data_IF_693129144775
#
_entry.id   IF_693129144775
#
_cell.length_a   1.000
_cell.length_b   1.000
_cell.length_c   1.000
_cell.angle_alpha   90.00
_cell.angle_beta   90.00
_cell.angle_gamma   90.00
#
_symmetry.space_group_name_H-M   'P 1'
#
loop_
_entity.id
_entity.type
_entity.pdbx_description
1 polymer ?
#
# COMPACT_ATOMS: atom_id res chain seq x y z
N UNK A 1 22.15 4.46 1.01
CA UNK A 1 23.02 5.49 0.03
C UNK A 1 22.47 6.13 -0.74
N UNK A 2 22.53 7.49 -1.15
CA UNK A 2 22.00 8.09 -2.25
C UNK A 2 21.94 8.17 -3.76
N UNK A 3 21.94 7.24 -4.36
CA UNK A 3 23.05 7.30 -5.56
C UNK A 3 22.36 8.55 -6.67
N UNK A 4 23.27 8.18 -7.46
CA UNK A 4 23.13 9.81 -8.58
C UNK A 4 22.58 10.11 -9.29
N UNK A 5 21.40 8.46 -9.31
CA UNK A 5 19.94 9.00 -10.31
C UNK A 5 18.86 9.50 -8.79
N UNK A 6 19.29 8.95 -7.73
CA UNK A 6 18.48 9.09 -6.87
C UNK A 6 17.15 10.55 -6.69
N UNK A 7 18.00 12.10 -6.88
CA UNK A 7 17.53 12.90 -6.77
C UNK A 7 16.31 12.84 -8.63
N UNK A 8 16.65 12.73 -9.60
CA UNK A 8 15.91 12.70 -10.52
C UNK A 8 14.60 12.41 -10.27
N UNK A 9 14.76 10.67 -9.90
CA UNK A 9 13.60 9.83 -9.48
C UNK A 9 12.38 10.44 -8.72
N UNK A 10 13.58 11.10 -7.47
CA UNK A 10 12.42 11.62 -6.38
C UNK A 10 11.59 12.93 -6.82
N UNK A 11 12.14 13.62 -7.99
CA UNK A 11 11.49 14.79 -8.48
C UNK A 11 10.17 14.46 -9.44
N UNK A 12 10.43 13.29 -10.34
CA UNK A 12 9.48 12.79 -11.02
C UNK A 12 8.19 12.28 -10.29
N UNK A 13 8.84 11.57 -9.04
CA UNK A 13 8.03 10.88 -8.38
C UNK A 13 7.19 11.81 -7.81
N UNK A 14 7.79 12.99 -7.40
CA UNK A 14 6.50 14.41 -6.38
C UNK A 14 5.78 14.71 -7.74
N UNK A 15 6.27 14.59 -8.93
CA UNK A 15 5.11 15.45 -10.05
C UNK A 15 4.45 14.58 -10.28
N UNK A 16 4.24 13.31 -10.76
CA UNK A 16 3.73 12.24 -11.16
C UNK A 16 2.16 12.61 -9.61
N UNK A 17 2.73 12.33 -8.38
CA UNK A 17 1.86 12.10 -7.08
C UNK A 17 1.04 13.11 -7.23
N UNK A 18 1.27 14.74 -7.50
CA UNK A 18 0.47 15.81 -7.44
C UNK A 18 -0.25 15.52 -9.15
N UNK A 19 0.14 15.20 -9.91
CA UNK A 19 -0.83 15.09 -11.16
C UNK A 19 -1.60 14.10 -10.94
N UNK A 20 -1.33 12.76 -10.35
CA UNK A 20 -2.28 11.60 -9.87
C UNK A 20 -3.62 12.09 -9.09
N UNK A 21 -2.44 13.24 -7.80
CA UNK A 21 -3.60 13.30 -6.77
C UNK A 21 -4.94 14.57 -7.74
N UNK A 22 -4.62 15.54 -8.46
CA UNK A 22 -4.83 16.10 -9.50
C UNK A 22 -6.19 15.33 -10.40
N UNK A 23 -5.37 14.93 -11.03
CA UNK A 23 -6.57 13.84 -11.76
C UNK A 23 -7.52 12.91 -11.26
N UNK A 24 -7.29 12.27 -9.84
CA UNK A 24 -8.28 11.94 -8.74
C UNK A 24 -9.20 12.73 -8.51
N UNK A 25 -8.77 13.64 -8.50
CA UNK A 25 -9.92 15.10 -7.99
C UNK A 25 -9.94 16.18 -9.10
N UNK A 26 -10.47 15.70 -10.30
CA UNK A 26 -10.58 16.65 -11.52
C UNK A 26 -11.67 17.65 -11.17
N UNK A 27 -12.73 17.09 -10.46
CA UNK A 27 -14.01 17.56 -10.69
C UNK A 27 -13.71 19.04 -9.79
N UNK A 28 -13.07 19.23 -8.62
CA UNK A 28 -12.50 20.00 -7.78
C UNK A 28 -11.39 20.54 -8.36
N UNK A 29 -10.84 20.88 -9.46
CA UNK A 29 -9.79 21.09 -9.84
C UNK A 29 -10.16 22.04 -10.89
N UNK A 30 -10.78 21.36 -11.67
CA UNK A 30 -11.68 21.98 -12.53
C UNK A 30 -12.28 22.93 -12.65
N UNK A 31 -12.87 23.26 -11.24
CA UNK A 31 -13.60 24.59 -10.42
C UNK A 31 -12.90 26.08 -10.97
N UNK A 32 -11.60 26.09 -10.49
CA UNK A 32 -10.73 27.41 -10.75
C UNK A 32 -9.32 27.10 -10.58
N UNK A 33 -8.75 25.65 -10.62
CA UNK A 33 -7.28 25.80 -10.32
C UNK A 33 -6.18 24.99 -11.21
N UNK A 34 -6.76 24.70 -12.33
CA UNK A 34 -6.31 24.40 -13.69
C UNK A 34 -4.97 24.82 -13.40
N UNK A 35 -5.20 26.10 -13.67
CA UNK A 35 -3.94 26.85 -14.45
C UNK A 35 -2.67 27.04 -13.01
N UNK A 36 -3.18 26.74 -11.92
CA UNK A 36 -2.13 26.88 -10.29
C UNK A 36 -1.37 25.49 -10.25
N UNK A 37 -2.31 24.86 -10.82
CA UNK A 37 -1.86 23.48 -10.77
C UNK A 37 -0.78 22.72 -12.00
N UNK A 38 -1.18 23.40 -13.03
CA UNK A 38 -0.57 23.18 -14.47
C UNK A 38 1.17 23.80 -13.93
N UNK A 39 1.03 25.40 -13.57
CA UNK A 39 2.16 26.21 -12.96
C UNK A 39 3.09 25.05 -12.27
N UNK A 40 2.30 24.85 -10.82
CA UNK A 40 3.38 23.44 -10.09
C UNK A 40 3.86 22.66 -10.52
N UNK A 41 2.96 22.30 -11.25
CA UNK A 41 3.37 20.65 -12.27
C UNK A 41 4.85 20.91 -13.03
N UNK A 42 4.65 22.30 -13.76
CA UNK A 42 5.80 22.54 -14.42
C UNK A 42 7.15 22.98 -14.22
N UNK A 43 7.07 23.68 -12.79
CA UNK A 43 8.02 23.78 -11.80
C UNK A 43 8.80 22.78 -11.49
N UNK A 44 7.81 21.64 -11.32
CA UNK A 44 8.46 20.34 -10.31
C UNK A 44 9.41 19.75 -11.80
N UNK A 45 8.72 19.97 -12.72
CA UNK A 45 9.48 19.19 -13.97
C UNK A 45 10.55 19.96 -14.47
N UNK A 46 10.92 21.36 -13.71
CA UNK A 46 12.18 22.49 -14.48
C UNK A 46 13.81 21.56 -13.69
N UNK A 47 13.51 21.58 -12.63
CA UNK A 47 14.70 20.55 -12.01
C UNK A 47 15.25 19.21 -12.33
N UNK A 48 14.69 18.38 -12.79
CA UNK A 48 15.02 17.45 -13.26
C UNK A 48 15.31 17.33 -14.90
N UNK A 49 14.64 18.39 -15.54
CA UNK A 49 15.00 18.58 -16.58
C UNK A 49 16.64 19.67 -16.75
N UNK A 50 16.58 20.62 -16.17
CA UNK A 50 17.77 20.99 -16.54
C UNK A 50 19.42 20.10 -15.85
N UNK A 51 18.98 19.03 -15.05
CA UNK A 51 19.70 18.26 -14.77
C UNK A 51 20.13 17.46 -15.77
N UNK A 52 19.06 16.98 -16.70
CA UNK A 52 18.92 16.08 -17.69
C UNK A 52 20.00 16.99 -18.87
N UNK A 53 19.99 18.00 -18.82
CA UNK A 53 20.79 18.77 -19.71
C UNK A 53 22.71 19.10 -19.15
N UNK A 54 22.60 19.45 -18.35
CA UNK A 54 24.27 19.08 -17.53
C UNK A 54 24.68 17.75 -17.85
N UNK A 55 23.64 16.74 -17.27
CA UNK A 55 24.42 15.36 -17.92
C UNK A 55 24.68 15.02 -19.32
N UNK A 56 23.98 15.88 -19.97
CA UNK A 56 24.03 15.40 -21.38
C UNK A 56 25.79 16.43 -21.46
N UNK A 57 26.09 17.49 -21.04
CA UNK A 57 26.44 18.00 -21.55
C UNK A 57 28.23 17.47 -21.23
N UNK A 58 28.20 17.04 -20.20
CA UNK A 58 29.08 16.20 -19.67
C UNK A 58 29.52 14.86 -20.33
N UNK A 59 28.41 14.53 -20.94
CA UNK A 59 28.44 13.17 -21.56
C UNK A 59 29.39 13.48 -23.23
N UNK A 60 28.68 14.49 -23.46
CA UNK A 60 29.40 15.74 -25.13
C UNK A 60 30.77 15.50 -24.74
N UNK A 61 31.16 16.44 -23.67
CA UNK A 61 32.31 16.99 -23.05
C UNK A 61 33.51 15.63 -23.06
N UNK A 62 32.93 14.61 -22.75
CA UNK A 62 33.63 13.14 -22.87
C UNK A 62 33.81 12.67 -23.81
N UNK A 63 32.72 12.59 -24.91
CA UNK A 63 32.94 12.33 -26.25
C UNK A 63 34.09 12.99 -27.15
N UNK A 64 33.27 14.36 -26.86
CA UNK A 64 34.49 15.15 -27.61
C UNK A 64 35.94 14.96 -27.26
N UNK A 65 36.55 14.51 -25.96
CA UNK A 65 38.12 14.35 -25.68
C UNK A 65 38.27 12.93 -26.50
N UNK A 66 37.69 11.94 -26.72
CA UNK A 66 37.73 11.22 -27.00
C UNK A 66 38.23 11.50 -28.65
N UNK A 67 37.25 11.93 -29.09
CA UNK A 67 37.43 12.14 -30.64
C UNK A 67 38.69 12.90 -31.04
N UNK A 68 39.39 14.03 -30.19
CA UNK A 68 40.54 14.40 -29.52
C UNK A 68 42.13 13.22 -30.08
N UNK A 69 41.33 12.52 -28.79
CA UNK A 69 42.29 11.41 -28.89
C UNK A 69 42.99 10.58 -30.54
N UNK A 70 42.17 10.53 -30.60
CA UNK A 70 42.13 9.62 -32.11
C UNK A 70 42.89 10.78 -33.20
N UNK A 71 42.56 12.16 -33.01
CA UNK A 71 44.05 13.14 -33.93
C UNK A 71 45.42 13.19 -33.31
N UNK A 72 45.48 13.01 -32.43
CA UNK A 72 46.65 12.80 -31.13
C UNK A 72 47.61 11.28 -31.85
N UNK A 73 46.86 10.58 -31.92
CA UNK A 73 47.49 9.65 -31.89
C UNK A 73 47.79 9.33 -34.31
N UNK A 74 47.32 10.31 -34.82
CA UNK A 74 47.53 10.54 -36.31
C UNK A 74 49.31 11.46 -36.56
N UNK A 75 49.58 12.13 -35.13
CA UNK A 75 50.54 12.83 -34.94
C UNK A 75 51.35 12.17 -34.44
N UNK A 76 51.69 10.84 -34.56
CA UNK A 76 53.09 9.76 -33.98
C UNK A 76 53.53 10.02 -32.50
N UNK A 77 52.56 10.78 -31.68
CA UNK A 77 53.10 10.79 -30.15
C UNK A 77 52.50 9.35 -29.46
N UNK A 78 52.26 8.23 -30.19
CA UNK A 78 51.62 6.98 -29.01
C UNK A 78 51.61 5.92 -30.63
N UNK A 79 52.21 4.59 -30.21
CA UNK A 79 51.94 3.74 -30.97
C UNK A 79 50.78 3.38 -30.95
N UNK A 80 49.88 2.67 -32.19
CA UNK A 80 48.55 2.27 -31.87
C UNK A 80 48.06 1.31 -31.74
N UNK A 81 49.46 -0.04 -31.64
CA UNK A 81 48.78 -1.07 -30.28
C UNK A 81 48.91 -0.79 -29.11
N UNK A 82 49.55 0.21 -28.71
CA UNK A 82 49.78 0.41 -26.82
C UNK A 82 48.17 0.99 -26.36
N UNK A 83 47.75 1.88 -27.53
CA UNK A 83 46.16 2.16 -27.42
C UNK A 83 45.31 1.52 -27.20
N UNK A 84 45.00 0.86 -28.61
CA UNK A 84 44.54 -0.15 -28.43
C UNK A 84 44.24 -1.02 -27.26
N UNK A 85 44.74 -1.64 -26.59
CA UNK A 85 45.23 -2.35 -25.74
C UNK A 85 44.94 -2.16 -24.40
N UNK A 86 45.31 -0.56 -23.93
CA UNK A 86 44.99 -0.05 -22.58
C UNK A 86 43.24 0.04 -22.80
N UNK A 87 42.33 0.80 -24.22
CA UNK A 87 41.15 0.71 -24.30
C UNK A 87 40.69 -0.14 -24.22
N UNK A 88 40.73 -1.75 -24.54
CA UNK A 88 39.83 -2.50 -24.78
C UNK A 88 40.05 -2.99 -22.83
N UNK A 89 41.11 -2.97 -22.51
CA UNK A 89 41.39 -3.48 -20.83
C UNK A 89 40.56 -2.14 -19.70
N UNK A 90 40.65 -1.40 -20.13
CA UNK A 90 39.62 -0.04 -19.48
C UNK A 90 37.68 -0.38 -20.09
N UNK A 91 37.53 -0.76 -20.96
CA UNK A 91 36.18 -1.27 -21.49
C UNK A 91 35.97 -2.89 -20.59
N UNK A 92 36.61 -3.44 -20.89
CA UNK A 92 36.33 -5.15 -19.76
C UNK A 92 36.46 -4.30 -18.04
N UNK A 93 37.22 -3.66 -17.53
CA UNK A 93 37.35 -3.72 -16.14
C UNK A 93 35.36 -2.32 -15.93
N UNK A 94 35.51 -1.47 -16.81
CA UNK A 94 34.45 -0.98 -16.61
C UNK A 94 32.97 -1.87 -17.05
N UNK A 95 32.86 -2.63 -17.72
CA UNK A 95 31.76 -3.59 -17.43
C UNK A 95 31.79 -4.56 -16.41
N UNK A 96 32.62 -5.18 -16.23
CA UNK A 96 32.62 -5.92 -14.85
C UNK A 96 32.76 -4.62 -13.62
N UNK A 97 33.05 -3.58 -13.48
CA UNK A 97 32.41 -2.77 -12.79
C UNK A 97 31.32 -3.08 -12.29
N UNK A 98 30.40 -2.31 -13.66
CA UNK A 98 29.37 -2.10 -13.73
C UNK A 98 28.16 -3.60 -13.24
N UNK A 99 28.51 -3.94 -13.87
CA UNK A 99 28.35 -5.47 -12.80
C UNK A 99 27.90 -6.10 -11.29
N UNK A 100 29.38 -5.45 -11.16
CA UNK A 100 29.41 -5.64 -9.50
C UNK A 100 28.88 -3.92 -8.78
N UNK A 101 28.61 -3.38 -9.46
CA UNK A 101 27.58 -2.14 -8.72
C UNK A 101 26.13 -1.97 -9.38
N UNK A 102 25.68 -2.83 -9.79
CA UNK A 102 24.10 -3.40 -10.47
C UNK A 102 24.23 -4.29 -8.70
N UNK A 103 24.47 -5.51 -9.04
CA UNK A 103 24.39 -6.30 -7.70
C UNK A 103 24.41 -5.88 -6.21
N UNK A 104 25.26 -5.05 -5.85
CA UNK A 104 25.25 -3.74 -4.68
C UNK A 104 23.82 -3.68 -4.06
N UNK A 105 22.85 -2.90 -4.75
CA UNK A 105 21.49 -2.73 -4.44
C UNK A 105 20.85 -3.67 -4.16
N UNK A 106 20.84 -4.75 -4.84
CA UNK A 106 19.91 -6.01 -4.40
C UNK A 106 20.51 -6.52 -2.98
N UNK A 107 21.83 -6.89 -2.84
CA UNK A 107 22.13 -7.28 -1.37
C UNK A 107 21.71 -6.41 -0.48
N UNK A 108 21.57 -5.12 -0.46
CA UNK A 108 21.53 -4.66 0.30
C UNK A 108 20.07 -4.36 0.46
N UNK A 109 19.00 -4.73 -0.87
CA UNK A 109 17.36 -4.73 -0.72
C UNK A 109 17.37 -6.27 0.30
N UNK A 110 17.73 -7.18 -0.46
CA UNK A 110 17.92 -8.84 0.94
C UNK A 110 17.72 -9.05 2.04
N UNK A 111 18.94 -8.10 2.50
CA UNK A 111 19.05 -8.04 4.01
C UNK A 111 18.10 -7.13 4.86
N UNK A 112 17.37 -6.16 3.95
CA UNK A 112 15.70 -5.20 4.39
C UNK A 112 14.75 -6.41 4.41
N UNK A 113 14.51 -7.32 3.32
CA UNK A 113 13.62 -8.19 2.69
C UNK A 113 13.76 -9.07 4.10
N UNK A 114 14.46 -9.73 4.36
CA UNK A 114 15.03 -11.10 4.93
C UNK A 114 14.39 -10.57 6.52
N UNK A 115 14.87 -9.35 7.23
CA UNK A 115 14.41 -8.36 8.42
C UNK A 115 13.30 -8.38 8.48
N UNK A 116 12.42 -7.85 7.14
CA UNK A 116 10.76 -7.91 7.19
C UNK A 116 10.02 -8.90 7.82
N UNK A 117 10.82 -10.59 6.63
CA UNK A 117 10.24 -11.11 7.05
C UNK A 117 10.39 -11.97 8.35
N UNK A 118 11.47 -11.86 8.87
CA UNK A 118 11.57 -12.27 10.14
C UNK A 118 11.11 -11.33 11.72
N UNK A 119 10.27 -10.54 11.18
CA UNK A 119 9.85 -9.47 12.02
C UNK A 119 8.47 -9.76 11.53
N UNK A 120 8.00 -10.46 10.65
CA UNK A 120 6.14 -11.02 10.48
C UNK A 120 6.41 -12.17 10.90
N UNK A 121 7.38 -12.83 10.89
CA UNK A 121 7.37 -14.69 11.85
C UNK A 121 7.65 -14.24 13.16
N UNK A 122 8.46 -13.78 13.74
CA UNK A 122 8.47 -13.30 15.02
C UNK A 122 7.19 -12.65 15.31
N UNK A 123 6.68 -11.80 15.39
CA UNK A 123 5.82 -10.87 15.81
C UNK A 123 4.47 -12.03 16.13
N UNK A 124 4.22 -12.01 17.76
CA UNK A 124 3.10 -12.65 18.79
C UNK A 124 1.80 -11.92 18.08
N UNK A 125 1.21 -12.95 17.75
CA UNK A 125 -0.19 -11.81 17.88
C UNK A 125 -0.53 -11.90 18.99
N UNK A 126 -1.48 -10.87 19.24
CA UNK A 126 -2.01 -10.38 20.11
C UNK A 126 -3.16 -10.90 20.55
N UNK A 127 -4.23 -11.33 19.47
CA UNK A 127 -5.55 -12.61 19.85
C UNK A 127 -4.46 -13.63 20.44
N UNK A 128 -5.26 -13.86 20.98
CA UNK A 128 -5.01 -15.69 22.05
C UNK A 128 -5.84 -16.68 20.85
N UNK A 129 -4.68 -17.35 20.60
CA UNK A 129 -5.39 -18.58 19.67
C UNK A 129 -5.99 -19.99 20.41
N UNK A 130 -6.81 -20.15 20.01
CA UNK A 130 -7.40 -21.88 19.83
C UNK A 130 -7.34 -22.03 21.71
N UNK A 131 -6.82 -21.71 22.27
CA UNK A 131 -7.69 -22.21 24.18
C UNK A 131 -8.71 -21.58 24.78
N UNK A 132 -9.89 -21.82 23.52
CA UNK A 132 -11.49 -22.21 23.76
C UNK A 132 -11.34 -23.66 25.10
N UNK A 133 -12.38 -23.76 25.70
CA UNK A 133 -12.72 -24.64 26.59
C UNK A 133 -14.09 -24.84 25.57
N UNK A 134 -14.06 -26.37 25.13
CA UNK A 134 -15.22 -27.44 24.60
C UNK A 134 -16.11 -27.49 25.11
N UNK A 135 -17.29 -26.35 25.49
CA UNK A 135 -18.65 -26.89 25.54
C UNK A 135 -19.66 -28.08 25.26
N UNK A 136 -19.33 -29.28 26.12
CA UNK A 136 -20.38 -30.29 25.60
C UNK A 136 -21.78 -30.51 25.42
N UNK A 137 -22.23 -29.08 26.00
CA UNK A 137 -23.87 -29.22 25.48
C UNK A 137 -24.08 -27.57 25.32
N UNK A 138 -24.20 -27.45 23.97
CA UNK A 138 -24.54 -25.78 23.04
C UNK A 138 -26.26 -25.63 23.23
N UNK A 139 -26.57 -24.63 24.16
CA UNK A 139 -28.24 -24.13 24.20
C UNK A 139 -27.92 -23.00 23.17
N UNK A 140 -27.24 -22.63 22.72
CA UNK A 140 -27.28 -21.39 21.37
C UNK A 140 -27.58 -20.21 22.27
N UNK A 141 -28.24 -19.97 23.04
CA UNK A 141 -28.29 -18.63 23.93
C UNK A 141 -27.14 -17.40 24.06
N UNK A 142 -27.49 -16.56 23.51
CA UNK A 142 -26.17 -15.55 23.14
C UNK A 142 -26.59 -14.38 23.56
N UNK A 143 -26.06 -13.90 24.50
CA UNK A 143 -25.98 -12.52 25.10
C UNK A 143 -24.94 -11.55 25.19
N UNK A 144 -25.00 -10.12 24.53
CA UNK A 144 -24.12 -9.04 24.87
C UNK A 144 -24.55 -8.28 26.05
N UNK A 145 -23.36 -7.68 27.09
CA UNK A 145 -23.72 -7.26 28.21
C UNK A 145 -22.82 -5.76 27.79
N UNK A 146 -23.37 -4.93 27.78
CA UNK A 146 -22.07 -3.64 27.69
C UNK A 146 -21.08 -3.86 27.26
N UNK A 147 -21.16 -3.93 25.97
CA UNK A 147 -20.02 -4.03 24.99
C UNK A 147 -19.96 -2.74 24.46
N UNK A 148 -18.38 -2.63 24.37
CA UNK A 148 -18.35 -1.57 24.45
C UNK A 148 -16.50 -1.36 22.82
N UNK A 149 -16.88 -0.83 21.83
CA UNK A 149 -16.01 -1.67 20.44
C UNK A 149 -15.82 -0.45 19.64
N UNK A 150 -14.53 -0.84 19.86
CA UNK A 150 -13.84 0.62 18.55
C UNK A 150 -13.07 -0.05 17.24
N UNK A 151 -12.71 0.31 16.49
CA UNK A 151 -12.21 -0.60 15.46
C UNK A 151 -10.35 0.29 16.00
N UNK A 152 -9.76 -0.86 15.74
CA UNK A 152 -7.95 -0.24 15.91
C UNK A 152 -7.86 0.56 15.41
N UNK A 153 -7.75 0.92 14.40
CA UNK A 153 -7.79 1.61 12.39
C UNK A 153 -8.11 3.05 13.23
N UNK A 154 -9.15 3.25 14.23
CA UNK A 154 -10.34 4.28 14.05
C UNK A 154 -10.64 4.26 15.85
N UNK A 155 -9.77 4.67 16.74
CA UNK A 155 -9.91 4.24 17.87
C UNK A 155 -10.84 5.48 18.67
N UNK A 156 -10.84 6.75 17.88
CA UNK A 156 -11.62 7.84 18.31
C UNK A 156 -13.28 7.52 18.06
N UNK A 157 -13.08 6.77 16.85
CA UNK A 157 -14.87 6.30 16.26
C UNK A 157 -15.58 4.95 17.84
N UNK A 158 -16.22 5.13 18.51
CA UNK A 158 -16.55 4.06 18.83
C UNK A 158 -18.06 3.81 18.06
N UNK A 159 -18.30 2.41 18.12
CA UNK A 159 -19.34 1.95 17.07
C UNK A 159 -20.15 1.46 18.41
N UNK A 160 -19.59 0.32 19.26
CA UNK A 160 -20.67 -0.39 20.39
C UNK A 160 -20.66 1.07 21.42
N UNK A 161 -21.41 1.67 22.19
CA UNK A 161 -21.20 1.79 23.79
C UNK A 161 -22.19 1.32 24.59
N UNK A 162 -22.02 0.97 25.38
CA UNK A 162 -22.91 0.12 26.49
C UNK A 162 -24.15 -0.54 25.62
N UNK A 163 -23.47 -1.85 24.83
CA UNK A 163 -24.09 -2.33 24.07
C UNK A 163 -25.06 -3.83 24.62
N UNK A 164 -26.30 -3.68 25.24
CA UNK A 164 -26.85 -4.75 25.68
C UNK A 164 -27.98 -5.68 24.78
N UNK A 165 -27.50 -6.76 24.80
CA UNK A 165 -28.65 -7.76 23.45
C UNK A 165 -28.91 -9.16 23.98
N UNK A 166 -30.14 -9.66 24.19
CA UNK A 166 -30.19 -10.98 24.61
C UNK A 166 -30.49 -11.54 23.08
N UNK A 167 -30.09 -12.64 22.44
CA UNK A 167 -30.65 -13.46 21.55
C UNK A 167 -30.88 -14.58 21.86
N UNK A 168 -32.68 -15.44 22.49
CA UNK A 168 -33.37 -16.57 22.69
C UNK A 168 -32.78 -17.42 22.00
N UNK A 169 -32.48 -18.85 22.37
CA UNK A 169 -31.85 -20.00 21.14
C UNK A 169 -32.69 -20.27 20.30
N UNK A 170 -32.76 -20.80 19.12
CA UNK A 170 -33.49 -21.30 18.21
C UNK A 170 -34.22 -19.83 17.50
N UNK A 171 -34.05 -18.91 17.87
CA UNK A 171 -35.15 -17.67 17.60
C UNK A 171 -34.16 -16.93 16.20
N UNK A 172 -34.87 -15.63 15.32
CA UNK A 172 -34.01 -15.67 14.05
C UNK A 172 -34.48 -13.90 15.12
N UNK A 173 -33.51 -12.87 15.34
CA UNK A 173 -33.56 -11.64 15.20
C UNK A 173 -32.59 -10.99 14.67
N UNK A 174 -33.71 -9.85 14.31
CA UNK A 174 -32.64 -8.66 13.63
C UNK A 174 -32.14 -7.60 14.33
N UNK A 175 -30.83 -7.19 14.10
CA UNK A 175 -30.82 -5.70 14.01
C UNK A 175 -31.02 -4.85 13.31
N UNK A 176 -32.19 -4.21 13.31
CA UNK A 176 -32.16 -2.82 12.45
C UNK A 176 -31.77 -1.51 13.00
N UNK A 177 -30.97 -0.54 12.16
CA UNK A 177 -30.34 0.71 12.62
C UNK A 177 -30.20 1.59 11.25
N UNK A 178 -29.77 3.19 11.97
CA UNK A 178 -29.91 3.80 10.74
C UNK A 178 -28.83 3.60 9.72
N UNK A 179 -28.87 4.14 8.24
CA UNK A 179 -27.38 4.31 7.22
C UNK A 179 -26.59 4.74 7.95
N UNK A 180 -26.30 5.39 8.41
CA UNK A 180 -25.29 6.23 9.74
C UNK A 180 -24.45 4.99 10.42
N UNK A 181 -25.02 4.16 10.86
CA UNK A 181 -24.75 3.81 11.85
C UNK A 181 -24.16 2.57 11.52
N UNK A 182 -24.45 2.23 9.58
CA UNK A 182 -23.75 0.99 8.93
C UNK A 182 -22.67 1.19 8.10
N UNK A 183 -23.12 2.94 7.87
CA UNK A 183 -21.33 3.57 7.33
C UNK A 183 -20.45 3.27 7.63
N UNK A 184 -20.42 3.30 9.53
CA UNK A 184 -19.42 3.18 10.35
C UNK A 184 -18.67 1.79 10.44
N UNK A 185 -19.34 0.90 9.80
CA UNK A 185 -18.72 -0.54 9.71
C UNK A 185 -18.23 -0.53 9.04
N UNK A 186 -17.75 -0.03 7.86
CA UNK A 186 -16.56 0.29 6.96
C UNK A 186 -17.29 -0.17 5.72
N UNK A 187 -15.79 -1.29 4.99
CA UNK A 187 -16.24 -1.90 3.56
C UNK A 187 -16.47 -3.04 3.33
N UNK A 188 -16.65 -3.45 4.62
CA UNK A 188 -16.86 -5.13 4.92
C UNK A 188 -18.66 -4.91 4.45
N UNK A 189 -19.17 -4.13 4.98
CA UNK A 189 -20.46 -4.39 3.88
C UNK A 189 -20.67 -4.46 2.34
N UNK A 190 -19.76 -3.76 1.78
CA UNK A 190 -19.40 -4.85 0.45
C UNK A 190 -19.18 -5.64 -0.39
N UNK A 191 -19.16 -6.53 0.82
CA UNK A 191 -18.70 -8.03 0.89
C UNK A 191 -19.65 -9.23 0.01
N UNK A 192 -19.39 -9.87 -1.24
CA UNK A 192 -20.16 -10.20 -2.01
C UNK A 192 -20.96 -11.20 -1.32
N UNK A 193 -20.66 -11.91 -0.04
CA UNK A 193 -20.90 -13.05 0.71
C UNK A 193 -22.19 -12.35 1.36
N UNK A 194 -22.55 -10.74 1.63
CA UNK A 194 -23.75 -10.05 1.72
C UNK A 194 -24.76 -10.44 0.65
N UNK A 195 -25.61 -11.44 0.65
CA UNK A 195 -27.10 -11.86 -0.64
C UNK A 195 -27.99 -10.13 0.15
N UNK A 196 -28.43 -9.95 -0.47
CA UNK A 196 -29.12 -8.80 -0.32
C UNK A 196 -30.78 -9.68 -0.42
N UNK A 197 -31.38 -9.57 0.87
CA UNK A 197 -32.70 -10.69 0.87
C UNK A 197 -33.61 -9.25 -0.07
N UNK A 198 -34.21 -9.98 -0.96
CA UNK A 198 -35.53 -9.06 -1.44
C UNK A 198 -37.25 -9.69 -1.10
N UNK A 199 -37.93 -9.18 -0.68
CA UNK A 199 -39.17 -9.44 -0.34
C UNK A 199 -39.68 -8.26 -0.43
N UNK A 200 -40.84 -8.13 -1.54
CA UNK A 200 -41.40 -7.05 -2.52
C UNK A 200 -41.84 -6.33 -1.48
N UNK A 201 -41.73 -5.01 -2.24
CA UNK A 201 -42.30 -3.45 -1.95
C UNK A 201 -42.96 -2.84 -0.92
N UNK A 202 -41.27 -3.10 -0.37
CA UNK A 202 -41.40 -1.20 -0.09
C UNK A 202 -39.54 -0.93 0.69
N UNK A 203 -38.90 -0.64 -0.66
CA UNK A 203 -37.34 0.30 -0.15
C UNK A 203 -36.65 0.05 0.79
N UNK A 204 -36.45 -1.30 1.34
CA UNK A 204 -35.17 -1.25 2.29
C UNK A 204 -34.57 -2.83 2.29
N UNK A 205 -33.13 -2.64 2.30
CA UNK A 205 -31.83 -3.08 1.95
C UNK A 205 -31.59 -4.25 3.12
N UNK A 206 -32.11 -5.34 3.45
CA UNK A 206 -31.49 -6.09 4.19
C UNK A 206 -30.14 -7.26 4.04
N UNK A 207 -29.10 -6.90 5.25
CA UNK A 207 -27.84 -7.35 4.79
C UNK A 207 -27.34 -8.56 5.69
N UNK A 208 -26.93 -9.53 5.41
CA UNK A 208 -26.56 -10.65 5.98
C UNK A 208 -24.78 -10.35 6.97
N UNK A 209 -25.16 -9.93 8.12
CA UNK A 209 -23.50 -9.45 8.36
C UNK A 209 -23.18 -10.88 9.19
N UNK A 210 -22.41 -12.18 8.71
CA UNK A 210 -21.96 -13.01 9.50
C UNK A 210 -20.32 -12.79 9.96
N UNK A 211 -20.08 -12.39 9.59
CA UNK A 211 -18.52 -11.71 9.62
C UNK A 211 -18.38 -10.81 11.41
N UNK A 212 -19.33 -9.92 11.05
CA UNK A 212 -19.43 -8.71 12.34
C UNK A 212 -19.77 -9.69 13.78
N UNK A 213 -20.17 -10.48 14.12
CA UNK A 213 -20.34 -11.36 14.82
C UNK A 213 -19.20 -12.05 15.09
N UNK A 214 -18.75 -12.68 14.55
CA UNK A 214 -17.09 -13.19 14.13
C UNK A 214 -15.82 -12.46 14.98
N UNK A 215 -16.03 -11.41 14.14
CA UNK A 215 -15.10 -10.19 14.97
C UNK A 215 -14.85 -9.57 16.51
N UNK A 216 -16.44 -9.71 16.41
CA UNK A 216 -17.09 -9.09 18.03
C UNK A 216 -16.85 -10.43 19.05
N UNK A 217 -17.03 -11.71 18.93
CA UNK A 217 -16.77 -12.64 19.38
C UNK A 217 -15.45 -13.09 19.77
N UNK A 218 -14.49 -12.69 18.54
CA UNK A 218 -12.93 -12.70 18.58
C UNK A 218 -12.01 -12.06 19.81
N UNK A 219 -13.18 -10.94 19.94
CA UNK A 219 -12.21 -9.84 20.99
C UNK A 219 -12.75 -9.83 22.74
N UNK A 220 -13.41 -10.50 22.78
CA UNK A 220 -14.40 -11.14 24.04
C UNK A 220 -14.24 -12.43 24.32
N UNK A 221 -13.37 -12.56 25.25
CA UNK A 221 -12.85 -13.87 25.70
C UNK A 221 -14.07 -15.03 26.18
N UNK A 222 -15.27 -14.69 25.93
CA UNK A 222 -16.18 -15.46 26.53
C UNK A 222 -17.32 -15.89 25.30
N UNK A 223 -17.20 -16.30 24.10
CA UNK A 223 -18.19 -16.69 22.87
C UNK A 223 -17.74 -17.96 22.06
N UNK A 224 -18.25 -19.19 22.69
CA UNK A 224 -18.16 -19.94 21.54
C UNK A 224 -19.45 -19.68 20.81
N UNK A 225 -19.95 -20.22 19.67
CA UNK A 225 -20.94 -19.47 18.93
C UNK A 225 -20.81 -20.26 17.51
N UNK A 226 -21.07 -21.23 16.80
CA UNK A 226 -21.23 -21.91 15.58
C UNK A 226 -22.16 -20.94 15.28
N UNK A 227 -21.72 -19.98 14.56
CA UNK A 227 -22.93 -18.89 13.71
C UNK A 227 -23.27 -19.42 12.53
N UNK A 228 -24.85 -20.18 12.67
CA UNK A 228 -25.30 -20.20 11.14
C UNK A 228 -26.69 -19.83 11.01
N UNK A 229 -27.24 -18.65 12.35
CA UNK A 229 -28.52 -18.45 11.55
C UNK A 229 -28.76 -16.61 12.75
N UNK A 230 -27.40 -15.97 12.11
CA UNK A 230 -27.90 -14.24 11.99
C UNK A 230 -28.65 -13.50 11.17
N UNK A 231 -29.54 -13.40 11.13
CA UNK A 231 -30.20 -12.50 10.44
C UNK A 231 -30.97 -10.97 10.49
N UNK A 232 -29.43 -10.23 10.08
CA UNK A 232 -29.87 -8.96 10.23
C UNK A 232 -30.93 -7.94 9.32
N UNK A 233 -31.88 -7.84 9.74
CA UNK A 233 -33.18 -7.11 9.05
C UNK A 233 -32.82 -5.35 9.16
N UNK A 234 -32.84 -4.70 8.31
CA UNK A 234 -32.73 -3.25 8.08
C UNK A 234 -34.28 -2.42 8.77
#
# INVERSE_FOLDING_TARGET
>A
MQGYGGNLSKAYLKANMFAGESISNIRTVAFCAEDKVLDLYSKELLEPSKRSFRREQIAGILYGVSQYGSILMGKGLSSFESVMKTFMVLIVTALVMGEVLALAPDLLKENQMVASVFELLDRRTQVIGDTGEELSTVEGKIEFKGVHFSYPSRPYVSIFRDFDMKIPSGKSMALCGTKRVWEKFGPFAHSPILRPYNRGNHDRRCVLALDLISSITRNSDQVSCTTRNLLFIE
#
